data_IF_111200069270
#
_entry.id   IF_111200069270
#
_cell.length_a   1.000
_cell.length_b   1.000
_cell.length_c   1.000
_cell.angle_alpha   90.00
_cell.angle_beta   90.00
_cell.angle_gamma   90.00
#
_symmetry.space_group_name_H-M   'P 1'
#
loop_
_entity.id
_entity.type
_entity.pdbx_description
1 polymer ?
#
# COMPACT_ATOMS: atom_id res chain seq x y z
N UNK A 1 14.81 -6.48 -3.95
CA UNK A 1 15.58 -6.96 -3.12
C UNK A 1 15.33 -8.20 -3.38
N UNK A 2 16.12 -9.36 -2.81
CA UNK A 2 16.66 -10.84 -3.47
C UNK A 2 15.67 -11.84 -1.93
N UNK A 3 14.96 -12.26 -2.69
CA UNK A 3 14.34 -13.31 -1.92
C UNK A 3 14.49 -14.64 -2.05
N UNK A 4 14.76 -15.52 -0.78
CA UNK A 4 14.95 -17.02 -1.18
C UNK A 4 13.86 -17.73 -0.72
N UNK A 5 13.52 -18.79 -1.51
CA UNK A 5 12.18 -19.75 -1.20
C UNK A 5 12.75 -20.81 0.24
N UNK A 6 11.91 -20.32 0.92
CA UNK A 6 11.65 -21.77 2.27
C UNK A 6 11.59 -23.10 1.44
N UNK A 7 12.70 -23.92 1.72
CA UNK A 7 12.84 -25.64 1.40
C UNK A 7 12.91 -25.67 -0.18
N UNK A 8 13.38 -24.36 -0.81
CA UNK A 8 13.50 -24.69 -2.34
C UNK A 8 15.07 -24.13 -2.49
N UNK A 9 15.59 -24.23 -3.90
CA UNK A 9 17.09 -23.59 -4.04
C UNK A 9 16.61 -22.32 -4.51
N UNK A 10 15.14 -22.20 -5.09
CA UNK A 10 15.16 -21.19 -5.77
C UNK A 10 15.33 -19.71 -5.08
N UNK A 11 15.51 -18.93 -5.99
CA UNK A 11 15.68 -17.45 -5.62
C UNK A 11 14.84 -15.98 -6.51
N UNK A 12 14.49 -15.38 -6.09
CA UNK A 12 13.53 -14.32 -6.52
C UNK A 12 14.10 -13.06 -6.26
N UNK A 13 14.44 -12.48 -7.19
CA UNK A 13 14.41 -11.11 -7.63
C UNK A 13 13.22 -9.83 -7.56
N UNK A 14 12.34 -9.00 -6.55
CA UNK A 14 11.78 -8.70 -6.27
C UNK A 14 12.05 -7.18 -6.14
N UNK A 15 10.96 -6.36 -7.14
CA UNK A 15 11.63 -4.77 -7.28
C UNK A 15 10.39 -4.22 -6.65
N UNK A 16 10.10 -2.76 -6.28
CA UNK A 16 9.77 -1.68 -6.57
C UNK A 16 9.33 -0.70 -7.42
N UNK A 17 7.81 -1.24 -8.07
CA UNK A 17 7.68 0.29 -8.83
C UNK A 17 5.92 1.12 -8.86
N UNK A 18 5.99 1.99 -9.11
CA UNK A 18 4.28 2.42 -9.08
C UNK A 18 3.59 2.30 -7.87
N UNK A 19 4.35 2.30 -6.11
CA UNK A 19 3.70 2.25 -5.56
C UNK A 19 3.17 0.21 -5.04
N UNK A 20 3.83 -0.34 -5.28
CA UNK A 20 3.87 -2.18 -5.66
C UNK A 20 5.06 -2.72 -6.00
N UNK A 21 5.51 -4.00 -5.43
CA UNK A 21 6.42 -4.93 -5.46
C UNK A 21 6.01 -5.38 -7.16
N UNK A 22 7.01 -5.30 -7.47
CA UNK A 22 6.72 -6.04 -8.81
C UNK A 22 7.51 -7.24 -9.32
N UNK A 23 7.90 -8.33 -10.32
CA UNK A 23 8.58 -9.04 -11.17
C UNK A 23 9.59 -8.44 -12.00
N UNK A 24 10.83 -8.31 -12.34
CA UNK A 24 10.98 -8.09 -13.38
C UNK A 24 10.96 -8.83 -14.51
N UNK A 25 10.58 -8.45 -15.46
CA UNK A 25 10.71 -9.14 -17.12
C UNK A 25 11.47 -8.57 -18.32
N UNK A 26 12.68 -9.30 -18.57
CA UNK A 26 13.07 -8.42 -19.70
C UNK A 26 12.24 -9.13 -21.12
N UNK A 27 11.71 -7.91 -21.69
CA UNK A 27 11.37 -7.94 -23.33
C UNK A 27 12.26 -8.40 -24.25
N UNK A 28 11.94 -9.04 -25.31
CA UNK A 28 12.77 -9.37 -26.37
C UNK A 28 13.53 -7.78 -26.95
N UNK A 29 13.08 -6.70 -26.82
CA UNK A 29 14.06 -5.45 -27.06
C UNK A 29 14.73 -5.05 -26.08
N UNK A 30 15.08 -5.32 -25.27
CA UNK A 30 16.05 -5.32 -24.11
C UNK A 30 15.63 -3.98 -23.24
N UNK A 31 14.23 -3.64 -23.20
CA UNK A 31 13.65 -3.64 -22.35
C UNK A 31 13.27 -4.40 -21.10
N UNK A 32 13.35 -3.24 -19.77
CA UNK A 32 12.86 -4.12 -18.66
C UNK A 32 11.23 -3.63 -18.40
N UNK A 33 10.65 -4.66 -18.06
CA UNK A 33 9.29 -4.62 -17.93
C UNK A 33 9.14 -4.81 -16.52
N UNK A 34 8.23 -3.99 -15.61
CA UNK A 34 8.22 -4.41 -13.90
C UNK A 34 6.71 -4.86 -13.95
N UNK A 35 6.19 -6.10 -13.90
CA UNK A 35 4.72 -6.83 -13.52
C UNK A 35 4.43 -6.87 -12.37
N UNK A 36 3.29 -6.20 -12.13
CA UNK A 36 2.88 -5.38 -10.50
C UNK A 36 2.50 -7.25 -9.95
N UNK A 37 3.33 -7.78 -8.82
CA UNK A 37 3.03 -8.96 -8.05
C UNK A 37 1.29 -8.78 -7.12
N UNK A 38 0.51 -9.41 -7.19
CA UNK A 38 -0.57 -9.39 -6.36
C UNK A 38 0.10 -9.44 -5.12
N UNK A 39 -0.44 -8.76 -4.49
CA UNK A 39 -0.85 -8.26 -2.72
C UNK A 39 -1.86 -8.82 -1.86
N UNK A 40 -2.16 -9.69 -1.43
CA UNK A 40 -3.21 -10.26 -1.32
C UNK A 40 -3.62 -9.94 0.12
N UNK A 41 -2.88 -9.55 0.94
CA UNK A 41 -3.43 -8.29 1.80
C UNK A 41 -2.33 -7.46 2.65
N UNK A 42 -2.71 -6.60 3.36
CA UNK A 42 -1.73 -5.67 4.31
C UNK A 42 -2.26 -6.02 5.46
N UNK A 43 -1.14 -7.62 5.99
CA UNK A 43 -1.01 -7.88 7.26
C UNK A 43 -0.42 -6.97 8.16
N UNK A 44 -1.13 -6.87 9.75
CA UNK A 44 -0.80 -6.36 10.70
C UNK A 44 -0.51 -7.08 11.46
N UNK A 45 0.88 -6.87 12.08
CA UNK A 45 1.53 -7.89 13.25
C UNK A 45 1.28 -7.32 14.74
N UNK A 46 0.90 -7.24 15.31
CA UNK A 46 0.37 -6.94 16.60
C UNK A 46 1.78 -7.45 17.45
N UNK A 47 2.77 -6.59 18.27
CA UNK A 47 3.46 -6.72 19.48
C UNK A 47 4.08 -5.46 19.88
N UNK A 48 5.21 -5.34 20.16
CA UNK A 48 5.93 -4.49 20.97
C UNK A 48 6.15 -2.88 20.25
N UNK A 49 5.53 -3.38 18.81
CA UNK A 49 5.73 -2.36 17.85
C UNK A 49 4.72 -2.76 16.75
N UNK A 50 4.12 -2.18 16.04
CA UNK A 50 2.98 -2.63 14.98
C UNK A 50 3.75 -2.44 14.25
N UNK A 51 3.72 -3.31 12.90
CA UNK A 51 4.17 -3.64 11.52
C UNK A 51 3.16 -4.04 10.84
N UNK A 52 3.78 -3.60 9.99
CA UNK A 52 2.55 -3.54 8.16
C UNK A 52 3.32 -4.50 7.53
N UNK A 53 2.67 -5.29 6.70
CA UNK A 53 3.31 -6.58 5.94
C UNK A 53 2.97 -6.35 4.25
N UNK A 54 3.48 -6.53 3.34
CA UNK A 54 2.49 -7.05 2.45
C UNK A 54 2.60 -8.22 2.28
N UNK A 55 1.38 -9.57 2.15
CA UNK A 55 1.73 -10.39 1.91
C UNK A 55 1.50 -10.66 0.49
N UNK A 56 2.51 -11.42 -0.33
CA UNK A 56 2.47 -11.80 -1.83
C UNK A 56 2.93 -12.92 -1.86
N UNK A 57 1.92 -13.64 -2.72
CA UNK A 57 2.23 -14.81 -3.57
C UNK A 57 3.15 -15.13 -5.09
N UNK A 58 4.54 -15.46 -4.66
CA UNK A 58 5.41 -15.74 -6.32
C UNK A 58 5.33 -17.04 -6.23
N UNK A 59 4.51 -17.71 -7.41
CA UNK A 59 4.46 -19.12 -7.93
C UNK A 59 5.93 -18.98 -8.72
N UNK A 60 6.30 -20.47 -8.27
CA UNK A 60 7.24 -21.12 -8.93
C UNK A 60 7.41 -22.60 -9.26
N UNK A 61 7.93 -23.02 -10.29
CA UNK A 61 7.82 -23.97 -10.97
C UNK A 61 8.38 -25.11 -10.12
N UNK A 62 8.54 -24.73 -8.85
CA UNK A 62 9.14 -25.91 -7.88
C UNK A 62 8.06 -25.67 -6.99
N UNK A 63 7.22 -24.58 -6.70
CA UNK A 63 6.38 -24.71 -5.52
C UNK A 63 6.26 -22.69 -5.44
N UNK A 64 5.03 -22.97 -4.93
CA UNK A 64 4.53 -21.57 -4.52
C UNK A 64 4.73 -20.57 -3.12
N UNK A 65 5.51 -19.76 -3.27
CA UNK A 65 6.19 -18.86 -2.22
C UNK A 65 5.22 -17.77 -1.49
N UNK A 66 5.06 -17.61 -0.54
CA UNK A 66 4.39 -16.47 -0.08
C UNK A 66 5.41 -15.65 1.17
N UNK A 67 5.40 -14.26 0.35
CA UNK A 67 6.42 -13.86 1.24
C UNK A 67 5.84 -12.39 2.07
N UNK A 68 6.28 -11.78 3.06
CA UNK A 68 6.28 -10.68 3.98
C UNK A 68 7.29 -9.66 3.83
N UNK A 69 6.43 -8.70 3.15
CA UNK A 69 7.37 -7.30 2.58
C UNK A 69 7.04 -6.49 3.40
N UNK A 70 8.16 -5.98 4.38
CA UNK A 70 7.61 -4.78 5.43
C UNK A 70 6.92 -3.69 4.32
N UNK A 71 6.06 -2.64 5.31
CA UNK A 71 5.93 -1.44 4.15
C UNK A 71 6.17 -0.57 5.03
N UNK A 72 6.70 -0.46 6.23
CA UNK A 72 6.34 0.77 7.73
C UNK A 72 7.84 1.43 7.32
N UNK A 73 9.12 0.63 7.23
CA UNK A 73 10.51 0.76 6.87
C UNK A 73 11.04 -0.51 6.80
N UNK A 74 12.14 0.44 5.64
CA UNK A 74 13.51 -0.42 4.92
C UNK A 74 14.31 -1.08 5.65
N UNK A 75 15.36 -1.71 5.47
CA UNK A 75 16.75 -2.38 6.43
C UNK A 75 17.54 -0.89 6.62
N UNK A 76 17.15 0.01 5.35
CA UNK A 76 18.21 1.55 5.39
C UNK A 76 17.52 2.63 5.90
N UNK A 77 16.13 2.68 6.71
CA UNK A 77 15.50 3.23 7.40
C UNK A 77 15.94 2.71 9.10
N UNK A 78 16.79 1.71 9.05
CA UNK A 78 17.06 1.90 10.85
C UNK A 78 19.12 2.18 10.58
N UNK A 79 19.56 2.35 9.78
CA UNK A 79 20.72 2.95 9.58
C UNK A 79 20.87 4.35 9.55
N UNK A 80 21.72 4.96 10.57
CA UNK A 80 21.82 6.50 11.45
C UNK A 80 22.41 6.82 9.77
N UNK A 81 22.02 8.27 9.77
CA UNK A 81 22.83 8.89 8.66
C UNK A 81 23.73 9.28 9.07
N UNK A 82 25.23 9.27 8.88
CA UNK A 82 26.75 9.62 9.29
C UNK A 82 26.16 11.18 9.24
N UNK A 83 25.94 12.24 8.05
CA UNK A 83 26.05 13.57 8.73
C UNK A 83 24.82 14.35 9.29
N UNK A 84 23.43 13.45 9.52
CA UNK A 84 22.51 14.20 10.28
C UNK A 84 22.24 13.47 11.65
N UNK A 85 22.89 12.76 12.25
CA UNK A 85 23.26 12.16 13.65
C UNK A 85 21.75 11.35 13.88
N UNK A 86 20.30 11.41 12.13
CA UNK A 86 19.31 10.70 12.76
C UNK A 86 19.20 9.39 12.18
N UNK A 87 18.16 8.48 12.53
CA UNK A 87 17.97 7.79 11.16
C UNK A 87 17.75 7.94 9.76
N UNK A 88 17.85 7.34 8.79
CA UNK A 88 17.54 7.39 7.98
C UNK A 88 16.28 7.53 7.41
N UNK A 89 15.67 8.48 6.92
CA UNK A 89 14.13 7.95 6.58
C UNK A 89 14.11 8.01 4.90
N UNK A 90 14.38 6.64 4.71
CA UNK A 90 14.19 6.02 3.50
C UNK A 90 12.85 5.50 3.30
N UNK A 91 11.90 5.86 3.52
CA UNK A 91 10.11 5.59 3.03
C UNK A 91 9.98 4.60 1.66
N UNK A 92 9.21 3.85 2.09
CA UNK A 92 8.98 3.05 0.82
C UNK A 92 8.34 3.80 0.15
N UNK A 93 8.38 4.98 -0.66
CA UNK A 93 8.07 5.64 -1.12
C UNK A 93 7.25 5.13 -2.52
N UNK A 94 8.24 4.48 -3.11
CA UNK A 94 7.73 3.47 -4.13
C UNK A 94 6.78 2.51 -4.00
N UNK A 95 6.70 2.09 -2.41
CA UNK A 95 5.23 1.64 -1.85
C UNK A 95 4.26 1.75 -1.36
N UNK A 96 2.81 1.57 -2.12
CA UNK A 96 1.47 2.04 -1.25
C UNK A 96 1.44 1.15 -0.14
N UNK A 97 1.37 1.58 1.09
CA UNK A 97 0.56 1.04 2.05
C UNK A 97 -0.45 0.60 1.74
N UNK A 98 -2.00 0.92 1.30
CA UNK A 98 -2.72 0.20 0.51
C UNK A 98 -2.96 0.15 -0.92
N UNK A 99 -2.11 -0.51 -1.63
CA UNK A 99 -1.79 -0.08 -3.11
C UNK A 99 -3.90 -0.33 -3.86
N UNK A 100 -4.02 0.46 -5.15
CA UNK A 100 -4.77 0.14 -5.48
C UNK A 100 -5.52 -0.92 -6.30
N UNK A 101 -6.43 -1.40 -6.34
CA UNK A 101 -6.74 -3.23 -6.96
C UNK A 101 -6.19 -4.10 -6.48
N UNK A 102 -6.18 -4.05 -4.70
CA UNK A 102 -6.19 -4.77 -3.77
C UNK A 102 -7.20 -5.06 -3.11
N UNK A 103 -7.30 -6.12 -2.91
CA UNK A 103 -8.98 -6.49 -1.59
C UNK A 103 -8.79 -5.61 -0.05
N UNK A 104 -7.96 -4.85 0.14
CA UNK A 104 -7.61 -3.98 0.91
C UNK A 104 -8.03 -2.89 0.71
N UNK A 105 -8.06 -2.65 -0.66
CA UNK A 105 -8.11 -1.15 -1.11
C UNK A 105 -8.96 -0.87 -1.40
N UNK A 106 -9.80 -2.37 -2.39
CA UNK A 106 -11.40 -2.24 -2.51
C UNK A 106 -11.81 -2.68 -1.14
N UNK A 107 -11.81 -2.73 0.17
CA UNK A 107 -12.60 -2.73 1.26
C UNK A 107 -12.82 -1.13 1.65
N UNK A 108 -11.28 -0.73 1.34
CA UNK A 108 -11.20 0.77 1.49
C UNK A 108 -12.03 1.60 1.01
N UNK A 109 -12.50 1.12 -0.06
CA UNK A 109 -12.69 2.12 -1.78
C UNK A 109 -14.40 1.81 -1.59
N UNK A 110 -14.61 0.44 -1.54
CA UNK A 110 -16.10 0.06 -2.07
C UNK A 110 -17.15 0.51 -1.24
N UNK A 111 -17.34 1.68 -0.37
CA UNK A 111 -18.26 2.29 0.23
C UNK A 111 -18.55 3.49 -0.41
N UNK A 112 -17.27 3.75 -2.01
CA UNK A 112 -17.64 4.58 -2.36
C UNK A 112 -18.53 4.75 -3.76
N UNK A 113 -19.40 5.64 -4.09
CA UNK A 113 -20.00 5.68 -5.22
C UNK A 113 -18.76 6.83 -6.06
N UNK A 114 -18.20 6.58 -6.99
CA UNK A 114 -16.79 7.26 -7.35
C UNK A 114 -18.12 8.41 -8.57
N UNK A 115 -19.58 8.09 -8.57
CA UNK A 115 -20.26 9.61 -9.22
C UNK A 115 -20.09 10.04 -8.49
N UNK A 116 -20.03 10.41 -6.88
CA UNK A 116 -19.99 11.72 -6.35
C UNK A 116 -18.64 12.29 -6.37
N UNK A 117 -18.71 13.86 -6.97
CA UNK A 117 -17.81 14.79 -6.65
C UNK A 117 -16.87 15.42 -5.35
N UNK A 118 -17.62 15.05 -4.42
CA UNK A 118 -16.92 15.14 -3.24
C UNK A 118 -15.54 14.14 -2.56
N UNK A 119 -16.46 12.48 -3.37
CA UNK A 119 -15.41 11.97 -2.99
C UNK A 119 -13.83 12.04 -3.74
N UNK A 120 -14.55 12.19 -5.18
CA UNK A 120 -13.07 12.83 -5.77
C UNK A 120 -12.31 13.58 -5.25
N UNK A 121 -12.25 14.66 -4.54
CA UNK A 121 -11.44 15.53 -3.71
C UNK A 121 -11.11 15.45 -2.89
N UNK A 122 -11.54 14.26 -2.34
CA UNK A 122 -10.88 13.75 -0.84
C UNK A 122 -9.57 13.01 -1.11
N UNK A 123 -8.97 12.17 -2.40
CA UNK A 123 -7.91 11.59 -2.86
C UNK A 123 -7.07 12.64 -2.97
N UNK A 124 -7.45 13.72 -3.71
CA UNK A 124 -6.86 14.78 -4.35
C UNK A 124 -6.07 15.68 -3.69
N UNK A 125 -7.12 16.12 -2.15
CA UNK A 125 -6.42 16.55 -1.15
C UNK A 125 -5.57 16.38 -0.58
N UNK A 126 -4.74 15.31 -0.47
CA UNK A 126 -3.74 14.93 0.23
C UNK A 126 -2.38 14.29 -0.84
N UNK A 127 -1.29 14.76 -0.32
CA UNK A 127 0.04 14.97 -1.51
C UNK A 127 -0.28 13.43 -1.79
N UNK A 128 0.46 13.26 -2.69
CA UNK A 128 1.26 12.19 -3.60
C UNK A 128 -0.54 11.12 -3.88
N UNK A 129 -1.69 11.58 -3.71
CA UNK A 129 -2.84 10.87 -3.30
C UNK A 129 -3.01 9.83 -2.64
N UNK A 130 -2.65 9.85 -1.39
CA UNK A 130 -2.48 9.02 -0.38
C UNK A 130 -2.90 9.28 1.40
N UNK A 131 -4.09 8.86 1.40
CA UNK A 131 -4.50 9.10 2.68
C UNK A 131 -3.61 8.73 3.75
N UNK A 132 -3.22 10.27 4.86
CA UNK A 132 -2.17 9.97 5.84
C UNK A 132 -2.54 9.21 7.13
N UNK A 133 -2.96 7.78 6.50
CA UNK A 133 -3.09 7.02 7.96
C UNK A 133 -2.32 5.50 7.82
N UNK A 134 -1.66 5.20 8.64
CA UNK A 134 -1.60 4.03 8.99
C UNK A 134 -2.28 2.57 8.87
N UNK A 135 -2.51 1.77 7.86
CA UNK A 135 -3.04 0.73 7.78
C UNK A 135 -4.20 0.51 7.12
N UNK A 136 -4.86 0.00 6.67
CA UNK A 136 -6.05 -0.32 6.01
C UNK A 136 -7.37 0.12 7.10
N UNK A 137 -7.33 -0.20 8.17
CA UNK A 137 -8.23 0.02 9.59
C UNK A 137 -8.11 1.52 9.30
N UNK A 138 -7.18 2.73 9.90
CA UNK A 138 -6.05 3.92 10.24
C UNK A 138 -7.11 4.55 8.87
N UNK A 139 -6.88 4.10 7.69
CA UNK A 139 -6.98 4.55 6.52
C UNK A 139 -9.26 4.61 6.20
N UNK A 140 -9.47 3.43 6.90
CA UNK A 140 -10.64 3.38 6.95
C UNK A 140 -11.52 4.15 7.83
N UNK A 141 -10.90 4.35 8.72
CA UNK A 141 -12.00 5.45 9.77
C UNK A 141 -11.66 6.83 9.25
N UNK A 142 -10.68 7.17 8.64
CA UNK A 142 -11.04 8.50 7.45
C UNK A 142 -11.61 8.88 6.86
N UNK A 143 -11.80 7.58 6.57
CA UNK A 143 -13.00 7.39 4.88
C UNK A 143 -14.34 7.48 5.47
N UNK A 144 -14.43 7.09 6.89
CA UNK A 144 -16.17 6.44 7.66
C UNK A 144 -16.01 8.52 7.98
N UNK A 145 -15.32 8.59 8.80
CA UNK A 145 -15.22 10.44 9.31
C UNK A 145 -15.45 11.16 8.26
N UNK A 146 -15.06 11.30 6.71
CA UNK A 146 -15.28 12.27 5.89
C UNK A 146 -16.56 12.02 4.94
N UNK A 147 -17.03 10.55 4.99
CA UNK A 147 -18.68 10.31 4.64
C UNK A 147 -19.57 10.84 5.78
N UNK A 148 -18.90 10.76 6.54
CA UNK A 148 -20.14 11.14 7.91
C UNK A 148 -20.53 12.59 7.72
N UNK A 149 -19.08 13.64 7.45
CA UNK A 149 -19.08 14.78 7.93
C UNK A 149 -20.07 15.12 5.88
N UNK A 150 -19.63 14.44 5.48
CA UNK A 150 -20.33 15.08 3.88
C UNK A 150 -22.14 14.17 4.17
N UNK A 151 -22.38 13.21 4.53
CA UNK A 151 -23.73 13.35 5.03
C UNK A 151 -24.74 14.28 5.81
N UNK A 152 -23.78 14.81 6.87
CA UNK A 152 -24.27 15.62 7.52
C UNK A 152 -24.43 17.10 7.07
N UNK A 153 -23.49 17.69 6.48
CA UNK A 153 -23.60 18.31 5.53
C UNK A 153 -25.03 18.85 4.58
N UNK A 154 -24.48 17.38 3.84
CA UNK A 154 -26.18 17.02 3.31
C UNK A 154 -27.48 16.95 3.65
N UNK A 155 -27.62 16.49 5.11
CA UNK A 155 -28.62 16.42 5.67
C UNK A 155 -29.38 17.97 6.04
N UNK A 156 -27.96 18.56 6.59
CA UNK A 156 -28.41 20.59 7.44
C UNK A 156 -28.89 20.88 5.86
N UNK A 157 -28.07 21.05 4.86
CA UNK A 157 -28.48 22.13 3.60
C UNK A 157 -29.99 21.40 3.03
N UNK A 158 -30.39 20.02 3.18
CA UNK A 158 -31.74 19.79 2.96
C UNK A 158 -32.72 20.05 3.44
N UNK A 159 -32.63 20.58 5.02
CA UNK A 159 -33.33 20.78 5.96
C UNK A 159 -33.48 21.97 5.78
N UNK A 160 -32.36 22.65 5.17
CA UNK A 160 -33.25 24.40 5.22
C UNK A 160 -33.94 24.94 3.50
N UNK A 161 -34.31 23.67 3.26
CA UNK A 161 -34.84 23.71 1.77
C UNK A 161 -36.37 22.79 2.09
N UNK A 162 -36.94 22.35 3.12
CA UNK A 162 -37.93 21.86 3.75
C UNK A 162 -38.54 22.76 4.07
#
# INVERSE_FOLDING_TARGET
>A
MRYKGKGCTCSHDLYVAEGRVCKRQLTDDGRTHYTPLLVEELECRAGKKIRFYHRITVDCPEKTHTFRIRVDETDEDRQIDPKTGRQRFNRTEHLRQVPPGTPAARRLKGFRQDSESIHSRFDQAYPHERVPAYGARGALLIYLGYAWVGNSITRALNAFHS
#
